data_IF_647855527220
#
_entry.id   IF_647855527220
#
_cell.length_a   1.000
_cell.length_b   1.000
_cell.length_c   1.000
_cell.angle_alpha   90.00
_cell.angle_beta   90.00
_cell.angle_gamma   90.00
#
_symmetry.space_group_name_H-M   'P 1'
#
loop_
_entity.id
_entity.type
_entity.pdbx_description
1 polymer ?
#
# COMPACT_ATOMS: atom_id res chain seq x y z
N UNK A 1 -3.96 14.23 -19.07
CA UNK A 1 -4.15 13.43 -17.70
C UNK A 1 -3.21 13.70 -16.44
N UNK A 2 -4.01 13.15 -15.56
CA UNK A 2 -3.13 13.21 -14.28
C UNK A 2 -2.08 12.58 -13.98
N UNK A 3 -1.11 13.46 -13.33
CA UNK A 3 0.11 12.76 -12.75
C UNK A 3 -0.63 11.57 -12.16
N UNK A 4 0.35 9.90 -11.87
CA UNK A 4 0.33 9.12 -10.80
C UNK A 4 0.72 9.95 -9.44
N UNK A 5 -0.17 9.40 -8.37
CA UNK A 5 0.56 9.69 -7.02
C UNK A 5 0.78 8.56 -6.36
N UNK A 6 1.89 8.72 -5.63
CA UNK A 6 2.57 7.78 -4.88
C UNK A 6 1.47 7.53 -3.73
N UNK A 7 1.24 6.41 -3.21
CA UNK A 7 0.41 6.01 -2.17
C UNK A 7 0.92 4.97 -1.43
N UNK A 8 1.12 4.67 -0.06
CA UNK A 8 1.47 3.74 1.07
C UNK A 8 3.43 3.43 0.83
N UNK A 9 3.99 4.74 1.09
CA UNK A 9 4.83 4.80 1.05
C UNK A 9 6.03 4.27 2.05
N UNK A 10 7.24 4.15 2.34
CA UNK A 10 7.75 3.56 3.80
C UNK A 10 7.65 2.28 3.82
N UNK A 11 7.47 1.33 2.68
CA UNK A 11 7.82 -0.41 2.70
C UNK A 11 9.24 -0.43 2.78
N UNK A 12 10.06 0.46 2.15
CA UNK A 12 11.61 0.57 2.29
C UNK A 12 11.90 1.25 3.04
N UNK A 13 12.97 1.10 3.77
CA UNK A 13 13.72 1.58 5.04
C UNK A 13 14.86 2.32 4.05
N UNK A 14 15.28 3.33 4.78
CA UNK A 14 16.19 4.85 4.32
C UNK A 14 17.03 4.00 3.55
N UNK A 15 17.57 3.08 3.90
CA UNK A 15 19.17 2.10 3.43
C UNK A 15 18.42 1.20 2.25
N UNK A 16 17.59 1.55 1.70
CA UNK A 16 16.57 0.99 0.69
C UNK A 16 16.48 -1.09 0.81
N UNK A 17 17.48 -1.14 1.65
CA UNK A 17 17.53 -3.02 1.81
C UNK A 17 16.62 -3.61 3.18
N UNK A 18 15.93 -2.41 4.03
CA UNK A 18 15.16 -3.10 4.98
C UNK A 18 13.98 -3.27 4.50
N UNK A 19 12.96 -4.25 4.08
CA UNK A 19 11.60 -4.09 3.98
C UNK A 19 10.84 -4.27 5.36
N UNK A 20 9.67 -3.61 5.37
CA UNK A 20 8.48 -3.60 6.63
C UNK A 20 7.48 -3.98 5.96
N UNK A 21 7.59 -5.18 4.94
CA UNK A 21 6.16 -5.49 4.46
C UNK A 21 6.54 -5.27 2.75
N UNK A 22 6.16 -6.38 2.01
CA UNK A 22 5.95 -6.11 0.72
C UNK A 22 4.91 -5.95 -0.52
N UNK A 23 4.38 -5.04 -1.08
CA UNK A 23 2.83 -4.92 -1.62
C UNK A 23 2.83 -5.96 -2.50
N UNK A 24 2.54 -7.11 -2.84
CA UNK A 24 2.29 -7.77 -3.96
C UNK A 24 0.96 -7.95 -4.63
N UNK A 25 0.01 -6.96 -4.43
CA UNK A 25 -1.54 -6.78 -4.78
C UNK A 25 -2.17 -5.39 -4.79
N UNK A 26 -2.72 -4.95 -5.42
CA UNK A 26 -3.83 -3.58 -5.04
C UNK A 26 -5.19 -4.06 -5.97
N UNK A 27 -6.08 -3.77 -5.43
CA UNK A 27 -7.31 -3.87 -5.95
C UNK A 27 -8.39 -2.60 -5.05
N UNK A 28 -9.62 -2.13 -5.39
CA UNK A 28 -10.23 -1.16 -5.01
C UNK A 28 -11.63 -2.57 -4.24
N UNK A 29 -12.07 -1.98 -2.97
CA UNK A 29 -13.27 -2.36 -2.13
C UNK A 29 -14.36 -1.45 -3.11
N UNK A 30 -15.99 -2.34 -2.39
CA UNK A 30 -17.08 -1.60 -2.44
C UNK A 30 -17.70 -0.87 -2.64
N UNK A 31 -16.43 -0.15 -1.34
CA UNK A 31 -16.50 1.26 -1.02
C UNK A 31 -16.12 2.39 -1.44
N UNK A 32 -15.28 2.12 -2.56
CA UNK A 32 -14.33 2.86 -3.00
C UNK A 32 -12.83 2.94 -2.56
N UNK A 33 -12.18 2.19 -0.98
CA UNK A 33 -10.98 2.25 -0.74
C UNK A 33 -10.09 1.51 -1.12
N UNK A 34 -9.15 1.85 -1.30
CA UNK A 34 -7.60 0.39 -1.62
C UNK A 34 -7.25 -0.52 -0.48
N UNK A 35 -7.79 -1.95 -1.19
CA UNK A 35 -6.36 -2.90 -0.19
C UNK A 35 -5.56 -3.14 -0.77
N UNK A 36 -4.72 -3.43 -0.37
CA UNK A 36 -3.00 -3.84 -0.49
C UNK A 36 -2.80 -5.13 0.58
N UNK A 37 -2.36 -6.08 -0.28
CA UNK A 37 -1.52 -7.32 0.38
C UNK A 37 -0.21 -7.38 0.23
N UNK A 38 0.01 -7.42 1.65
CA UNK A 38 1.51 -7.74 2.07
C UNK A 38 1.71 -8.91 2.10
N UNK A 39 2.84 -9.66 1.75
CA UNK A 39 3.13 -11.30 1.88
C UNK A 39 4.31 -11.78 2.80
N UNK A 40 5.26 -10.39 3.57
CA UNK A 40 5.96 -10.62 4.48
C UNK A 40 5.08 -10.20 5.79
N UNK A 41 4.33 -9.35 5.39
CA UNK A 41 3.40 -8.78 7.00
C UNK A 41 2.08 -9.79 6.98
N UNK A 42 2.26 -10.69 6.41
CA UNK A 42 1.11 -11.40 6.27
C UNK A 42 -0.59 -10.67 6.59
N UNK A 43 -0.79 -9.47 5.90
CA UNK A 43 -1.94 -8.21 6.32
C UNK A 43 -2.39 -7.75 5.40
N UNK A 44 -3.68 -7.97 5.09
CA UNK A 44 -4.66 -6.50 4.32
C UNK A 44 -4.51 -4.95 5.12
N UNK A 45 -4.12 -4.33 4.39
CA UNK A 45 -3.97 -2.97 4.25
C UNK A 45 -5.29 -2.30 3.56
N UNK A 46 -6.25 -1.51 4.63
CA UNK A 46 -7.17 -1.05 3.92
C UNK A 46 -6.72 0.81 4.16
N UNK A 47 -6.91 1.22 2.85
CA UNK A 47 -6.06 2.88 2.59
C UNK A 47 -7.61 3.46 1.87
N UNK A 48 -7.67 4.38 2.95
CA UNK A 48 -9.45 5.02 2.34
C UNK A 48 -8.73 6.90 3.12
N UNK A 49 -9.78 7.65 2.43
CA UNK A 49 -9.28 9.17 2.70
C UNK A 49 -9.72 8.88 4.10
N UNK A 50 -9.06 10.30 4.52
CA UNK A 50 -9.65 10.70 6.09
C UNK A 50 -10.58 11.34 6.26
N UNK A 51 -11.75 11.56 7.58
CA UNK A 51 -12.96 11.63 7.01
C UNK A 51 -12.62 13.31 7.29
#
# INVERSE_FOLDING_TARGET
GAKPVDLLTGFLGKDGKTAMGRPVGVITDATGALLVADDVGNTIWRVSAAK
#
